data_IF_115168249078
#
_entry.id   IF_115168249078
#
_cell.length_a   1.000
_cell.length_b   1.000
_cell.length_c   1.000
_cell.angle_alpha   90.00
_cell.angle_beta   90.00
_cell.angle_gamma   90.00
#
_symmetry.space_group_name_H-M   'P 1'
#
loop_
_entity.id
_entity.type
_entity.pdbx_description
1 polymer ?
#
# COMPACT_ATOMS: atom_id res chain seq x y z
N UNK A 1 19.39 5.28 -2.50
CA UNK A 1 18.35 4.73 -3.47
C UNK A 1 18.92 3.64 -4.14
N UNK A 2 18.66 3.05 -4.63
CA UNK A 2 18.97 1.86 -5.82
C UNK A 2 19.73 2.29 -7.26
N UNK A 3 20.75 1.54 -7.12
CA UNK A 3 21.50 2.18 -8.66
C UNK A 3 22.05 1.23 -9.23
N UNK A 4 20.80 -0.06 -9.09
CA UNK A 4 21.06 -0.98 -10.37
C UNK A 4 22.52 -1.73 -10.04
N UNK A 5 23.33 -1.38 -9.16
CA UNK A 5 24.74 -2.38 -9.41
C UNK A 5 24.71 -3.03 -8.28
N UNK A 6 23.74 -3.01 -6.92
CA UNK A 6 23.87 -4.23 -6.15
C UNK A 6 22.33 -4.21 -5.55
N UNK A 7 21.94 -5.42 -5.06
CA UNK A 7 21.03 -5.99 -4.09
C UNK A 7 20.76 -5.09 -2.95
N UNK A 8 19.56 -4.42 -2.88
CA UNK A 8 19.24 -3.51 -1.55
C UNK A 8 18.50 -4.29 -0.66
N UNK A 9 18.87 -3.95 0.33
CA UNK A 9 18.24 -5.05 2.04
C UNK A 9 17.11 -3.67 2.49
N UNK A 10 16.49 -3.07 1.94
CA UNK A 10 15.53 -2.35 1.79
C UNK A 10 14.06 -3.05 1.48
N UNK A 11 13.30 -3.68 1.99
CA UNK A 11 11.97 -4.62 2.07
C UNK A 11 10.86 -4.09 2.51
N UNK A 12 9.50 -4.55 1.87
CA UNK A 12 8.14 -4.59 2.73
C UNK A 12 7.19 -3.59 1.53
N UNK A 13 6.08 -3.98 1.91
CA UNK A 13 4.64 -3.36 1.11
C UNK A 13 4.22 -2.15 2.01
N UNK A 14 3.87 -0.96 1.35
CA UNK A 14 3.37 0.45 2.01
C UNK A 14 2.33 0.91 1.36
N UNK A 15 1.66 1.85 1.54
CA UNK A 15 0.66 2.39 0.98
C UNK A 15 1.05 4.03 1.45
N UNK A 16 0.18 5.26 0.62
CA UNK A 16 0.60 6.18 0.47
C UNK A 16 -0.59 7.14 0.11
N UNK A 17 -0.80 7.97 1.10
CA UNK A 17 -1.85 8.97 0.52
C UNK A 17 -1.31 10.96 0.42
N UNK A 18 -1.89 11.17 -0.38
CA UNK A 18 -1.75 12.83 -0.76
C UNK A 18 -1.56 13.87 0.40
N UNK A 19 -0.93 14.76 0.39
CA UNK A 19 -0.42 15.67 1.24
C UNK A 19 -1.93 15.96 1.35
N UNK A 20 -3.27 16.65 0.38
CA UNK A 20 -4.29 17.26 1.15
C UNK A 20 -5.11 15.89 1.27
N UNK A 21 -4.95 14.37 1.21
CA UNK A 21 -5.91 13.33 1.35
C UNK A 21 -7.12 13.91 1.95
N UNK A 22 -8.20 13.38 1.60
CA UNK A 22 -9.58 13.13 2.64
C UNK A 22 -9.75 12.03 3.37
N UNK A 23 -10.38 12.21 4.17
CA UNK A 23 -10.79 11.37 5.39
C UNK A 23 -10.78 9.83 4.77
N UNK A 24 -11.33 9.89 2.92
CA UNK A 24 -12.00 8.57 2.43
C UNK A 24 -10.91 8.24 1.87
N UNK A 25 -9.97 8.57 1.53
CA UNK A 25 -8.33 8.44 1.19
C UNK A 25 -7.52 7.58 2.42
N UNK A 26 -7.71 8.40 3.07
CA UNK A 26 -7.28 7.81 4.16
C UNK A 26 -7.35 6.89 5.13
N UNK A 27 -8.85 6.28 5.07
CA UNK A 27 -9.64 4.93 5.54
C UNK A 27 -9.37 3.94 4.84
N UNK A 28 -9.42 4.07 3.23
CA UNK A 28 -8.56 3.24 2.30
C UNK A 28 -7.80 2.60 2.50
N UNK A 29 -6.45 3.78 2.49
CA UNK A 29 -5.02 3.22 3.08
C UNK A 29 -4.99 2.81 4.13
N UNK A 30 -5.92 2.43 5.18
CA UNK A 30 -6.32 1.82 6.29
C UNK A 30 -6.28 0.30 6.16
N UNK A 31 -7.53 0.49 5.41
CA UNK A 31 -8.23 -0.73 5.35
C UNK A 31 -6.73 -1.91 4.48
N UNK A 32 -6.30 -1.14 3.35
CA UNK A 32 -5.15 -1.72 2.87
C UNK A 32 -4.20 -2.54 2.98
N UNK A 33 -3.92 -1.25 4.54
CA UNK A 33 -2.55 -1.69 5.18
C UNK A 33 -2.84 -3.16 6.18
N UNK A 34 -4.48 -3.03 6.83
CA UNK A 34 -4.86 -3.69 8.04
C UNK A 34 -4.81 -4.70 7.34
N UNK A 35 -5.17 -5.22 6.08
CA UNK A 35 -5.44 -6.43 5.22
C UNK A 35 -4.23 -6.90 5.11
N UNK A 36 -3.13 -6.41 4.25
CA UNK A 36 -1.55 -6.61 4.58
C UNK A 36 -1.23 -7.27 5.84
N UNK A 37 -1.26 -6.56 6.92
CA UNK A 37 -1.00 -6.88 8.15
C UNK A 37 -1.47 -8.68 8.67
N UNK A 38 -2.56 -8.22 8.20
CA UNK A 38 -3.55 -9.67 8.51
C UNK A 38 -2.91 -10.96 8.02
N UNK A 39 -2.51 -10.72 6.21
CA UNK A 39 -1.75 -11.58 5.97
C UNK A 39 -0.48 -11.53 6.12
N UNK A 40 0.56 -11.27 7.31
CA UNK A 40 1.78 -11.29 7.93
C UNK A 40 2.85 -10.87 6.85
N UNK A 41 1.93 -10.07 5.80
CA UNK A 41 3.24 -9.15 4.56
C UNK A 41 3.85 -7.82 5.78
N UNK A 42 5.16 -8.03 5.81
CA UNK A 42 6.09 -6.60 5.89
C UNK A 42 5.47 -5.85 5.67
N UNK A 43 4.38 -4.69 6.44
CA UNK A 43 4.12 -3.35 6.31
C UNK A 43 5.21 -2.21 6.61
N UNK A 44 5.74 -1.75 5.69
CA UNK A 44 6.67 -0.36 6.06
C UNK A 44 5.63 0.46 6.46
N UNK A 45 5.47 1.24 7.32
CA UNK A 45 5.03 2.41 8.31
C UNK A 45 5.98 3.69 9.04
N UNK A 46 5.37 4.71 8.74
CA UNK A 46 6.56 5.88 9.28
C UNK A 46 6.21 5.88 10.65
N UNK A 47 5.31 5.15 11.57
CA UNK A 47 5.26 5.50 12.84
C UNK A 47 4.64 3.85 13.37
N UNK A 48 4.42 3.38 14.49
CA UNK A 48 3.62 2.27 14.86
C UNK A 48 2.15 2.22 14.48
N UNK A 49 1.81 3.42 15.09
CA UNK A 49 0.17 4.36 15.09
C UNK A 49 0.07 4.46 13.84
N UNK A 50 0.26 4.50 12.79
CA UNK A 50 0.32 5.43 11.10
C UNK A 50 0.27 4.07 10.55
N UNK A 51 -0.52 3.96 9.69
CA UNK A 51 -0.44 2.56 9.13
C UNK A 51 -0.34 3.06 6.97
N UNK A 52 0.50 4.17 7.02
CA UNK A 52 -0.30 4.98 5.40
C UNK A 52 0.99 6.16 5.63
N UNK A 53 1.79 5.97 4.52
CA UNK A 53 2.88 7.33 4.23
C UNK A 53 2.25 8.71 3.88
N UNK A 54 2.62 9.52 3.68
CA UNK A 54 2.07 10.68 3.17
C UNK A 54 3.66 11.41 2.10
N UNK A 55 2.69 11.58 1.03
CA UNK A 55 3.61 11.69 -0.10
C UNK A 55 3.14 13.12 -0.93
N UNK A 56 3.93 14.11 -1.55
CA UNK A 56 3.50 14.51 -2.62
C UNK A 56 3.28 14.33 -4.47
N UNK A 57 2.30 13.15 -4.22
CA UNK A 57 2.02 12.54 -5.24
C UNK A 57 1.16 13.40 -6.51
N UNK A 58 1.09 14.09 -7.34
CA UNK A 58 0.42 14.75 -7.90
C UNK A 58 -1.32 13.87 -8.35
N UNK A 59 -0.98 12.18 -8.84
CA UNK A 59 -2.19 11.74 -9.03
C UNK A 59 -2.51 11.38 -7.90
N UNK A 60 -2.39 11.69 -6.89
CA UNK A 60 -3.18 11.34 -5.02
C UNK A 60 -3.37 12.36 -5.05
N UNK A 61 -3.62 14.04 -5.43
CA UNK A 61 -3.71 14.94 -4.76
C UNK A 61 -4.73 15.58 -5.99
N UNK A 62 -4.31 15.79 -7.21
CA UNK A 62 -5.51 16.15 -8.70
C UNK A 62 -6.37 15.13 -8.90
N UNK A 63 -7.09 14.35 -8.37
CA UNK A 63 -8.69 13.74 -7.91
C UNK A 63 -9.46 14.05 -7.13
N UNK A 64 -10.78 13.96 -8.12
CA UNK A 64 -12.32 13.97 -7.19
C UNK A 64 -12.61 12.83 -6.52
N UNK A 65 -11.96 11.58 -6.33
CA UNK A 65 -12.27 10.35 -6.05
C UNK A 65 -11.37 10.60 -4.94
N UNK A 66 -11.49 9.43 -3.93
CA UNK A 66 -10.96 8.69 -2.97
C UNK A 66 -9.56 7.83 -3.51
N UNK A 67 -8.51 8.70 -3.41
CA UNK A 67 -6.85 8.00 -3.93
C UNK A 67 -5.49 7.55 -2.73
N UNK A 68 -5.28 6.60 -3.21
CA UNK A 68 -3.82 6.16 -2.38
C UNK A 68 -2.77 5.80 -3.73
N UNK A 69 -1.66 5.46 -3.19
CA UNK A 69 -0.70 4.85 -4.04
C UNK A 69 0.08 3.54 -3.65
N UNK A 70 -0.11 2.47 -3.71
CA UNK A 70 0.65 1.08 -2.98
C UNK A 70 1.62 0.87 -3.47
N UNK A 71 2.78 0.97 -2.87
CA UNK A 71 4.41 0.41 -3.61
C UNK A 71 4.28 -1.01 -3.04
N UNK A 72 3.96 -2.06 -3.58
CA UNK A 72 3.99 -3.24 -3.19
C UNK A 72 5.34 -4.10 -2.94
N UNK A 73 5.74 -3.90 -3.41
CA UNK A 73 7.16 -4.54 -2.56
C UNK A 73 9.06 -3.56 -3.24
N UNK A 74 9.86 -3.84 -3.16
CA UNK A 74 11.27 -3.39 -3.59
C UNK A 74 11.79 -4.12 -4.84
N UNK A 75 12.14 -3.43 -6.12
CA UNK A 75 12.61 -3.88 -7.27
C UNK A 75 14.18 -3.97 -7.22
N UNK A 76 15.04 -3.11 -6.53
CA UNK A 76 16.31 -3.33 -6.25
C UNK A 76 16.72 -4.35 -5.00
N UNK A 77 15.41 -5.33 -4.23
CA UNK A 77 15.34 -6.19 -3.35
C UNK A 77 15.43 -7.67 -4.06
N UNK A 78 16.40 -8.69 -4.07
CA UNK A 78 15.97 -9.92 -4.66
C UNK A 78 15.09 -10.54 -4.42
N UNK A 79 14.87 -10.75 -2.85
CA UNK A 79 13.81 -11.40 -2.47
C UNK A 79 12.53 -11.07 -2.48
N UNK A 80 12.06 -9.91 -2.26
CA UNK A 80 10.81 -9.01 -3.19
C UNK A 80 10.71 -9.27 -4.62
N UNK A 81 11.62 -9.15 -5.36
CA UNK A 81 11.58 -9.46 -6.77
C UNK A 81 10.99 -10.29 -6.99
N UNK A 82 11.47 -11.49 -6.40
CA UNK A 82 11.29 -12.70 -6.68
C UNK A 82 10.09 -12.96 -5.82
N UNK A 83 9.70 -12.59 -4.93
CA UNK A 83 7.96 -12.77 -4.55
C UNK A 83 7.39 -12.41 -6.20
N UNK A 84 7.58 -10.98 -6.48
CA UNK A 84 6.53 -10.52 -7.01
C UNK A 84 6.33 -11.35 -8.22
N UNK A 85 7.79 -11.51 -8.82
CA UNK A 85 7.21 -12.67 -9.93
C UNK A 85 6.62 -14.00 -10.05
N UNK A 86 6.82 -14.31 -8.51
CA UNK A 86 5.84 -15.66 -8.12
C UNK A 86 4.21 -15.81 -8.31
N UNK A 87 3.64 -16.78 -8.41
CA UNK A 87 2.20 -16.77 -8.73
C UNK A 87 1.44 -16.51 -7.02
N UNK A 88 2.25 -16.73 -6.33
CA UNK A 88 1.65 -16.33 -5.28
C UNK A 88 1.84 -15.25 -4.80
N UNK A 89 3.38 -14.71 -4.81
CA UNK A 89 3.26 -13.42 -4.78
C UNK A 89 1.99 -12.12 -5.44
N UNK A 90 2.12 -12.46 -6.69
CA UNK A 90 0.82 -11.99 -7.50
C UNK A 90 -0.88 -11.96 -7.03
N UNK A 91 -0.98 -13.36 -6.29
CA UNK A 91 -2.28 -13.48 -5.92
C UNK A 91 -2.17 -12.72 -4.69
N UNK A 92 -0.98 -12.45 -3.64
CA UNK A 92 -1.07 -11.70 -2.32
C UNK A 92 -1.23 -10.42 -2.32
N UNK A 93 -0.41 -10.09 -3.29
CA UNK A 93 -0.59 -8.21 -3.76
C UNK A 93 -2.24 -7.61 -4.20
N UNK A 94 -2.98 -9.26 -5.03
CA UNK A 94 -4.10 -8.77 -5.98
C UNK A 94 -5.08 -8.72 -4.88
N UNK A 95 -4.93 -9.87 -3.84
CA UNK A 95 -5.74 -10.44 -2.35
C UNK A 95 -5.64 -9.03 -1.64
N UNK A 96 -4.58 -8.65 -1.23
CA UNK A 96 -4.81 -7.41 -0.57
C UNK A 96 -5.83 -5.73 -0.79
N UNK A 97 -5.27 -5.80 -2.66
CA UNK A 97 -5.64 -5.09 -2.84
C UNK A 97 -7.82 -5.13 -2.82
N UNK A 98 -7.93 -6.36 -3.58
CA UNK A 98 -9.30 -6.52 -3.52
C UNK A 98 -10.07 -6.38 -2.07
N UNK A 99 -9.54 -6.83 -1.08
CA UNK A 99 -9.93 -7.20 0.08
C UNK A 99 -10.32 -5.96 1.02
N UNK A 100 -9.27 -5.09 0.66
CA UNK A 100 -9.45 -3.64 1.25
C UNK A 100 -10.09 -2.84 0.78
N UNK A 101 -10.22 -2.95 -1.09
CA UNK A 101 -11.17 -1.88 -1.69
C UNK A 101 -12.39 -2.58 -0.81
N UNK A 102 -12.75 -3.72 -1.17
CA UNK A 102 -13.87 -4.62 -0.55
C UNK A 102 -14.39 -3.99 0.53
N UNK A 103 -13.48 -4.16 1.71
CA UNK A 103 -13.59 -3.65 3.09
C UNK A 103 -13.87 -2.06 3.34
N UNK A 104 -13.24 -1.35 2.86
CA UNK A 104 -13.34 0.31 2.71
C UNK A 104 -14.80 0.72 1.85
N UNK A 105 -15.09 -0.13 0.91
CA UNK A 105 -16.37 0.37 1.05
C UNK A 105 -17.48 -0.60 1.56
N UNK A 106 -17.54 -1.33 2.20
CA UNK A 106 -18.44 -2.06 3.24
C UNK A 106 -18.62 -1.25 4.40
N UNK A 107 -17.20 -0.40 4.40
CA UNK A 107 -17.59 0.53 5.72
C UNK A 107 -17.97 2.19 5.44
N UNK A 108 -18.03 2.46 4.15
CA UNK A 108 -18.37 3.87 3.54
C UNK A 108 -20.07 3.74 3.19
N UNK A 109 -20.05 2.32 3.00
CA UNK A 109 -21.92 2.14 2.91
C UNK A 109 -22.76 2.49 4.38
N UNK A 110 -21.78 1.78 5.20
CA UNK A 110 -22.44 1.75 6.44
C UNK A 110 -22.47 3.39 7.25
N UNK A 111 -21.41 4.54 6.55
CA UNK A 111 -21.59 5.75 7.32
C UNK A 111 -22.07 6.48 6.39
N UNK A 112 -23.06 6.37 5.49
CA UNK A 112 -24.04 6.75 4.90
C UNK A 112 -25.34 6.85 5.62
#
# INVERSE_FOLDING_TARGET
MGSGAEWMSASGWSVFVGVNASMNSKRLARQLAQVALNRKVKVRRPSPQKLYWTANFYICQKTNCPAVLVENFFQDNKEDVEFLLSEEGKQCVTNILLEGITNYLKEYQRNM
#
